data_IF_256498898960
#
_entry.id   IF_256498898960
#
_cell.length_a   1.000
_cell.length_b   1.000
_cell.length_c   1.000
_cell.angle_alpha   90.00
_cell.angle_beta   90.00
_cell.angle_gamma   90.00
#
_symmetry.space_group_name_H-M   'P 1'
#
loop_
_entity.id
_entity.type
_entity.pdbx_description
1 polymer ?
#
# COMPACT_ATOMS: atom_id res chain seq x y z
N UNK A 1 17.24 -16.20 -13.82
CA UNK A 1 16.75 -15.03 -13.09
C UNK A 1 16.21 -15.15 -11.60
N UNK A 2 16.49 -14.61 -10.56
CA UNK A 2 15.67 -14.51 -9.19
C UNK A 2 14.28 -13.43 -9.62
N UNK A 3 13.88 -13.87 -8.47
CA UNK A 3 12.09 -13.24 -8.36
C UNK A 3 11.95 -12.96 -6.85
N UNK A 4 11.84 -11.90 -6.69
CA UNK A 4 11.87 -11.34 -5.36
C UNK A 4 10.55 -10.67 -4.74
N UNK A 5 9.71 -10.53 -3.66
CA UNK A 5 8.71 -9.90 -3.25
C UNK A 5 9.14 -8.95 -1.67
N UNK A 6 8.65 -8.00 -1.63
CA UNK A 6 8.91 -7.37 0.04
C UNK A 6 8.44 -7.99 0.55
N UNK A 7 9.11 -7.64 1.81
CA UNK A 7 8.29 -7.93 3.64
C UNK A 7 9.02 -7.06 4.59
N UNK A 8 8.10 -6.42 5.35
CA UNK A 8 9.02 -5.66 6.58
C UNK A 8 9.75 -6.64 7.22
N UNK A 9 11.28 -6.62 7.49
CA UNK A 9 11.98 -7.04 8.31
C UNK A 9 12.17 -6.69 9.44
N UNK A 10 12.60 -5.59 9.81
CA UNK A 10 12.83 -4.84 10.98
C UNK A 10 12.01 -4.89 12.63
N UNK A 11 10.78 -4.17 12.28
CA UNK A 11 9.64 -4.37 13.59
C UNK A 11 9.09 -5.11 13.41
N UNK A 12 8.90 -5.81 12.38
CA UNK A 12 8.01 -7.09 12.30
C UNK A 12 6.84 -7.69 12.44
N UNK A 13 6.02 -6.08 13.30
CA UNK A 13 5.28 -5.86 14.44
C UNK A 13 3.51 -5.63 13.67
N UNK A 14 3.66 -5.68 12.30
CA UNK A 14 2.03 -5.13 11.49
C UNK A 14 1.91 -6.55 10.59
N UNK A 15 0.83 -7.64 10.70
CA UNK A 15 0.44 -8.05 9.88
C UNK A 15 0.09 -7.82 8.34
N UNK A 16 -0.24 -5.99 8.32
CA UNK A 16 -0.92 -5.30 7.44
C UNK A 16 0.79 -4.90 6.32
N UNK A 17 1.50 -5.44 7.06
CA UNK A 17 2.62 -5.26 6.31
C UNK A 17 3.39 -6.66 5.57
N UNK A 18 3.29 -7.52 6.27
CA UNK A 18 3.34 -8.85 5.65
C UNK A 18 2.63 -9.34 4.48
N UNK A 19 0.85 -8.71 4.80
CA UNK A 19 0.29 -8.65 3.69
C UNK A 19 0.55 -8.15 2.43
N UNK A 20 1.12 -6.88 2.35
CA UNK A 20 1.55 -6.18 1.24
C UNK A 20 2.58 -6.93 0.65
N UNK A 21 3.42 -7.75 0.90
CA UNK A 21 4.05 -8.82 0.09
C UNK A 21 3.69 -10.61 -0.23
N UNK A 22 3.02 -10.64 0.72
CA UNK A 22 2.16 -11.51 0.11
C UNK A 22 1.24 -11.84 -1.00
N UNK A 23 0.53 -10.95 -1.23
CA UNK A 23 -0.28 -10.55 -2.37
C UNK A 23 0.88 -10.35 -3.74
N UNK A 24 2.17 -10.10 -3.32
CA UNK A 24 3.02 -10.14 -4.61
C UNK A 24 3.44 -11.40 -4.95
N UNK A 25 3.18 -12.09 -3.84
CA UNK A 25 4.07 -13.71 -4.49
C UNK A 25 3.35 -14.50 -5.29
N UNK A 26 1.91 -14.30 -5.50
CA UNK A 26 0.92 -15.04 -6.55
C UNK A 26 1.10 -14.71 -7.75
N UNK A 27 1.74 -13.56 -8.12
CA UNK A 27 2.00 -13.33 -9.70
C UNK A 27 3.43 -13.60 -9.75
N UNK A 28 4.55 -14.71 -9.32
CA UNK A 28 5.83 -14.79 -9.01
C UNK A 28 5.97 -16.31 -9.63
N UNK A 29 6.83 -16.69 -9.51
CA UNK A 29 7.23 -18.25 -9.53
C UNK A 29 7.06 -18.75 -8.20
N UNK A 30 6.81 -19.93 -8.00
CA UNK A 30 7.09 -20.74 -6.87
C UNK A 30 8.54 -20.53 -6.38
N UNK A 31 9.43 -20.50 -6.64
CA UNK A 31 10.62 -20.30 -5.97
C UNK A 31 11.03 -18.58 -6.04
N UNK A 32 10.10 -17.85 -5.99
CA UNK A 32 10.22 -16.51 -5.17
C UNK A 32 10.79 -16.24 -4.11
N UNK A 33 11.71 -15.71 -3.78
CA UNK A 33 12.68 -15.49 -2.52
C UNK A 33 11.69 -14.19 -2.19
N UNK A 34 11.49 -13.69 -0.60
CA UNK A 34 11.23 -12.78 0.10
C UNK A 34 12.48 -12.18 0.46
N UNK A 35 12.02 -11.08 0.26
CA UNK A 35 13.31 -10.04 0.51
C UNK A 35 13.20 -8.97 1.58
N UNK A 36 13.88 -8.55 2.36
CA UNK A 36 13.72 -7.85 3.77
C UNK A 36 13.54 -6.12 2.52
N UNK A 37 12.14 -5.64 3.18
CA UNK A 37 12.12 -4.84 2.64
C UNK A 37 13.29 -3.50 3.22
N UNK A 38 13.59 -3.75 4.29
CA UNK A 38 14.86 -2.96 5.27
C UNK A 38 16.07 -3.24 5.30
N UNK A 39 16.45 -4.40 4.05
CA UNK A 39 18.07 -4.67 3.99
C UNK A 39 17.84 -4.81 2.28
N UNK A 40 17.80 -4.03 1.23
CA UNK A 40 17.43 -5.09 -0.19
C UNK A 40 18.58 -4.81 -0.56
N UNK A 41 19.64 -3.86 -0.48
CA UNK A 41 21.09 -4.10 -0.60
C UNK A 41 21.50 -5.01 -0.52
N UNK A 42 21.45 -6.05 0.40
CA UNK A 42 22.06 -7.32 0.53
C UNK A 42 21.47 -8.68 -0.51
N UNK A 43 20.55 -7.87 -1.54
CA UNK A 43 20.35 -8.80 -2.29
C UNK A 43 21.42 -9.53 -3.30
N UNK A 44 21.53 -10.90 -4.03
CA UNK A 44 22.25 -11.30 -4.62
C UNK A 44 22.67 -10.40 -5.58
N UNK A 45 24.19 -10.31 -6.10
CA UNK A 45 24.60 -9.27 -6.69
C UNK A 45 24.86 -10.17 -8.12
N UNK A 46 25.40 -11.44 -7.78
CA UNK A 46 25.88 -12.10 -8.97
C UNK A 46 24.98 -12.58 -10.20
N UNK A 47 23.31 -12.60 -9.62
CA UNK A 47 22.50 -12.92 -10.73
C UNK A 47 21.04 -12.15 -11.35
N UNK A 48 20.74 -11.71 -12.21
CA UNK A 48 20.01 -11.36 -12.23
C UNK A 48 18.68 -11.35 -11.69
N UNK A 49 17.97 -10.49 -11.26
CA UNK A 49 17.07 -10.12 -10.35
C UNK A 49 15.65 -9.47 -10.77
N UNK A 50 14.23 -10.28 -10.83
CA UNK A 50 13.43 -8.58 -10.94
C UNK A 50 12.56 -9.12 -9.43
N UNK A 51 12.55 -7.56 -8.65
CA UNK A 51 11.51 -7.03 -7.31
C UNK A 51 10.35 -6.67 -7.58
N UNK A 52 9.35 -7.36 -7.22
CA UNK A 52 8.44 -6.57 -6.96
C UNK A 52 8.27 -5.40 -6.11
N UNK A 53 8.54 -4.09 -6.43
CA UNK A 53 8.59 -3.13 -5.01
C UNK A 53 7.24 -2.74 -4.58
N UNK A 54 6.19 -3.75 -3.92
CA UNK A 54 4.99 -2.83 -3.49
C UNK A 54 4.78 -2.68 -1.42
N UNK A 55 5.15 -1.22 -1.56
CA UNK A 55 4.99 -1.71 0.33
C UNK A 55 4.83 0.07 0.55
N UNK A 56 4.20 -0.03 2.31
CA UNK A 56 4.85 1.17 2.77
C UNK A 56 6.57 1.25 2.78
N UNK A 57 7.34 2.31 2.16
CA UNK A 57 8.60 2.03 2.16
C UNK A 57 9.46 2.79 3.20
N UNK A 58 10.07 1.83 3.64
CA UNK A 58 10.92 1.87 5.16
C UNK A 58 10.84 2.52 6.18
N UNK A 59 11.58 2.36 7.39
CA UNK A 59 12.02 2.77 8.57
C UNK A 59 13.19 3.45 8.22
N UNK A 60 14.31 2.83 7.65
CA UNK A 60 15.64 3.37 7.59
C UNK A 60 15.65 2.53 6.19
N UNK A 61 16.63 3.69 5.36
CA UNK A 61 17.30 3.86 4.29
C UNK A 61 18.48 3.76 3.98
N UNK A 62 19.27 3.13 5.12
CA UNK A 62 20.45 2.82 4.72
C UNK A 62 21.00 1.59 3.96
N UNK A 63 20.34 0.56 3.64
CA UNK A 63 20.19 -0.20 3.39
C UNK A 63 19.48 -0.38 1.83
N UNK A 64 19.08 0.89 1.59
CA UNK A 64 18.28 0.76 0.04
C UNK A 64 19.72 2.28 -0.75
N UNK A 65 19.62 1.49 -2.42
CA UNK A 65 18.58 1.02 -2.77
C UNK A 65 19.14 -0.89 -3.12
N UNK A 66 17.76 -1.53 -3.31
CA UNK A 66 18.97 -3.12 -4.09
C UNK A 66 20.14 -3.00 -4.94
N UNK A 67 20.75 -4.07 -5.53
CA UNK A 67 21.66 -3.91 -6.39
C UNK A 67 21.01 -3.59 -8.07
N UNK A 68 22.17 -2.94 -8.72
CA UNK A 68 22.05 -2.68 -10.12
C UNK A 68 21.36 -3.76 -11.10
N UNK A 69 21.47 -5.14 -10.56
CA UNK A 69 21.29 -6.58 -11.39
C UNK A 69 19.68 -6.62 -10.89
N UNK A 70 19.49 -6.36 -10.05
CA UNK A 70 17.52 -6.13 -9.95
C UNK A 70 17.11 -5.12 -10.04
N UNK A 71 16.22 -5.65 -11.04
CA UNK A 71 15.17 -4.63 -11.92
C UNK A 71 13.63 -4.81 -10.96
N UNK A 72 13.73 -3.40 -10.45
CA UNK A 72 12.48 -3.60 -9.69
C UNK A 72 10.83 -2.85 -10.25
N UNK A 73 9.92 -3.72 -10.13
CA UNK A 73 8.49 -2.98 -10.62
C UNK A 73 7.63 -2.81 -9.65
N UNK A 74 8.28 -0.97 -9.03
CA UNK A 74 7.40 -0.29 -8.45
C UNK A 74 5.96 -0.01 -8.87
N UNK A 75 5.55 -0.47 -8.01
CA UNK A 75 3.70 -0.21 -7.69
C UNK A 75 3.10 -0.23 -6.72
N UNK A 76 2.46 0.58 -6.01
CA UNK A 76 1.61 1.14 -4.75
C UNK A 76 2.66 1.42 -4.47
N UNK A 77 3.99 1.96 -4.39
CA UNK A 77 4.71 2.51 -3.43
C UNK A 77 4.25 3.70 -2.35
N UNK A 78 4.02 3.96 -1.22
CA UNK A 78 4.11 4.74 -0.21
C UNK A 78 5.34 5.53 0.30
N UNK A 79 5.67 6.59 0.59
CA UNK A 79 6.66 7.33 1.47
C UNK A 79 5.76 8.29 2.16
N UNK A 80 6.04 7.58 3.48
CA UNK A 80 5.57 8.29 4.60
C UNK A 80 6.70 9.32 5.62
N UNK A 81 8.09 9.23 4.88
CA UNK A 81 9.17 10.11 5.65
C UNK A 81 9.49 10.81 4.07
N UNK A 82 9.50 11.67 4.12
CA UNK A 82 9.76 12.79 3.17
C UNK A 82 11.31 12.91 3.12
N UNK A 83 11.73 12.48 4.17
CA UNK A 83 13.39 12.82 4.29
C UNK A 83 14.50 11.50 3.34
N UNK A 84 13.86 10.52 2.80
CA UNK A 84 14.31 9.23 2.30
C UNK A 84 14.84 10.07 1.21
N UNK A 85 13.65 11.00 0.43
CA UNK A 85 14.01 11.56 -1.19
C UNK A 85 15.07 12.55 -0.79
N UNK A 86 15.56 13.08 0.08
CA UNK A 86 16.95 14.21 0.51
C UNK A 86 17.96 13.51 -0.08
N UNK A 87 18.41 12.36 0.11
CA UNK A 87 19.31 11.41 -0.48
C UNK A 87 19.33 11.03 -1.74
N UNK A 88 20.93 11.59 -2.03
CA UNK A 88 20.65 11.96 -3.69
C UNK A 88 20.87 10.14 -4.59
N UNK A 89 21.13 9.91 -3.98
CA UNK A 89 21.51 8.26 -4.40
C UNK A 89 20.11 7.49 -4.76
N UNK A 90 18.88 8.20 -3.50
CA UNK A 90 17.71 7.10 -3.48
C UNK A 90 17.02 7.85 -4.64
N UNK A 91 17.03 9.25 -4.74
CA UNK A 91 16.63 10.31 -6.00
C UNK A 91 17.06 9.34 -7.41
N UNK A 92 18.21 9.13 -7.36
CA UNK A 92 19.15 8.55 -8.55
C UNK A 92 18.46 7.26 -8.95
N UNK A 93 18.40 6.33 -7.61
CA UNK A 93 17.76 5.07 -8.15
C UNK A 93 15.85 4.97 -8.50
N UNK A 94 15.26 5.95 -7.68
CA UNK A 94 13.79 6.01 -8.16
C UNK A 94 13.82 6.70 -10.14
N UNK A 95 14.50 7.40 -9.79
CA UNK A 95 14.32 8.44 -11.71
C UNK A 95 15.33 7.22 -12.59
N UNK A 96 15.98 6.35 -12.16
CA UNK A 96 16.70 5.36 -13.36
C UNK A 96 15.33 4.18 -13.55
N UNK A 97 14.04 4.06 -12.52
CA UNK A 97 13.56 2.78 -12.63
C UNK A 97 11.95 3.18 -13.10
N UNK A 98 11.93 4.93 -12.93
CA UNK A 98 10.94 5.57 -13.42
C UNK A 98 10.14 5.27 -14.61
N UNK A 99 8.67 5.17 -14.43
CA UNK A 99 7.56 6.03 -13.79
C UNK A 99 7.51 4.95 -12.61
N UNK A 100 7.20 6.01 -11.63
CA UNK A 100 7.19 5.15 -10.14
C UNK A 100 5.37 4.81 -10.13
N UNK A 101 5.16 3.50 -9.62
CA UNK A 101 3.84 3.92 -9.29
C UNK A 101 3.47 3.65 -8.16
N UNK A 102 2.72 4.73 -7.31
CA UNK A 102 2.35 5.49 -6.13
C UNK A 102 1.09 4.75 -5.46
N UNK A 103 1.00 4.33 -4.32
CA UNK A 103 -0.44 3.96 -3.35
C UNK A 103 -1.06 4.75 -3.29
N UNK A 104 -0.71 6.34 -3.28
CA UNK A 104 -1.49 7.17 -2.57
C UNK A 104 -0.84 8.74 -3.38
N UNK A 105 -1.98 9.64 -3.59
CA UNK A 105 -1.56 11.38 -4.41
C UNK A 105 -0.73 11.62 -3.53
N UNK A 106 -0.02 11.68 -1.90
CA UNK A 106 0.68 12.17 -1.24
C UNK A 106 2.09 11.60 -1.85
N UNK A 107 2.31 10.53 -2.04
CA UNK A 107 3.39 9.55 -2.32
C UNK A 107 3.83 10.19 -4.00
N UNK A 108 2.65 10.36 -4.75
CA UNK A 108 2.81 10.78 -6.22
C UNK A 108 3.33 12.49 -5.95
N UNK A 109 2.55 13.10 -5.79
CA UNK A 109 3.19 14.36 -5.69
C UNK A 109 4.18 14.61 -4.73
N UNK A 110 4.93 13.98 -4.16
CA UNK A 110 6.70 13.97 -3.60
C UNK A 110 7.24 13.64 -4.54
N UNK A 111 6.87 12.46 -5.48
CA UNK A 111 7.85 11.94 -6.25
C UNK A 111 7.61 13.06 -7.67
N UNK A 112 6.92 13.46 -7.69
CA UNK A 112 6.54 14.49 -9.25
C UNK A 112 7.02 16.15 -8.79
N UNK A 113 7.54 16.47 -7.55
CA UNK A 113 7.81 17.55 -6.75
C UNK A 113 9.44 17.38 -7.01
N UNK A 114 10.34 15.84 -7.00
CA UNK A 114 11.17 15.47 -6.78
C UNK A 114 11.62 15.77 -8.53
N UNK A 115 11.06 16.06 -9.02
CA UNK A 115 11.21 15.76 -10.77
C UNK A 115 11.03 13.77 -11.04
N UNK A 116 10.80 13.16 -10.54
CA UNK A 116 10.84 11.60 -10.52
C UNK A 116 9.31 11.25 -11.25
N UNK A 117 9.22 10.60 -12.52
CA UNK A 117 7.69 10.85 -12.89
C UNK A 117 7.35 9.50 -12.59
N UNK A 118 5.97 9.45 -12.17
CA UNK A 118 5.42 8.85 -11.41
C UNK A 118 3.65 8.79 -11.55
N UNK A 119 2.87 7.73 -11.40
CA UNK A 119 1.66 7.90 -11.59
C UNK A 119 0.61 7.36 -10.42
N UNK A 120 -0.55 7.20 -10.69
CA UNK A 120 -0.99 6.95 -9.37
C UNK A 120 -1.33 4.96 -9.92
N UNK A 121 -1.35 4.14 -8.61
CA UNK A 121 -1.29 3.03 -8.85
C UNK A 121 -2.95 2.16 -8.33
N UNK A 122 -2.38 2.68 -6.99
CA UNK A 122 -3.28 2.29 -5.59
C UNK A 122 -2.52 1.00 -4.88
N UNK A 123 -3.22 0.27 -4.34
CA UNK A 123 -2.61 -0.22 -3.21
C UNK A 123 -2.47 -2.01 -3.89
N UNK A 124 -1.85 -2.81 -3.72
CA UNK A 124 -1.45 -3.90 -4.41
C UNK A 124 -2.43 -5.35 -3.56
N UNK A 125 -2.80 -4.61 -2.40
CA UNK A 125 -3.54 -5.14 -1.63
C UNK A 125 -4.99 -5.63 -1.94
N UNK A 126 -5.75 -4.34 -2.52
CA UNK A 126 -6.89 -4.70 -3.37
C UNK A 126 -6.73 -6.24 -4.74
N UNK A 127 -5.53 -6.91 -4.71
CA UNK A 127 -5.30 -7.96 -5.49
C UNK A 127 -5.65 -8.99 -4.80
N UNK A 128 -5.85 -8.99 -3.45
CA UNK A 128 -5.97 -10.30 -2.65
C UNK A 128 -6.93 -11.48 -3.18
N UNK A 129 -6.38 -12.29 -3.19
CA UNK A 129 -7.23 -13.41 -3.68
C UNK A 129 -8.37 -14.60 -2.93
N UNK A 130 -9.08 -14.54 -2.89
CA UNK A 130 -10.47 -14.84 -2.03
C UNK A 130 -9.72 -16.34 -1.22
N UNK A 131 -10.00 -16.34 -0.36
CA UNK A 131 -9.93 -17.60 0.63
C UNK A 131 -11.15 -18.65 0.63
N UNK A 132 -11.91 -18.44 1.63
CA UNK A 132 -13.07 -19.80 1.66
C UNK A 132 -13.99 -19.05 0.84
N UNK A 133 -15.34 -19.45 0.54
CA UNK A 133 -16.56 -19.04 0.41
C UNK A 133 -16.99 -17.26 1.75
N UNK A 134 -17.68 -16.84 0.88
CA UNK A 134 -17.81 -15.41 1.45
C UNK A 134 -19.14 -15.73 2.08
N UNK A 135 -19.08 -15.25 3.08
CA UNK A 135 -20.31 -15.59 4.44
C UNK A 135 -21.56 -14.69 3.51
N UNK A 136 -22.79 -15.18 3.16
CA UNK A 136 -23.64 -14.39 3.10
C UNK A 136 -24.84 -14.74 4.02
N UNK A 137 -24.55 -15.34 5.11
CA UNK A 137 -26.23 -15.89 5.70
C UNK A 137 -26.02 -14.91 6.92
N UNK A 138 -25.40 -13.87 7.11
CA UNK A 138 -25.71 -12.64 8.03
C UNK A 138 -25.61 -13.47 9.03
N UNK A 139 -24.79 -14.50 9.67
CA UNK A 139 -24.74 -15.65 10.92
C UNK A 139 -22.99 -15.67 11.31
N UNK A 140 -22.16 -15.59 12.30
CA UNK A 140 -21.43 -15.45 12.73
C UNK A 140 -20.97 -14.63 13.17
N UNK A 141 -19.30 -14.34 13.24
CA UNK A 141 -18.51 -13.17 13.92
C UNK A 141 -18.78 -11.89 13.32
N UNK A 142 -19.07 -11.06 14.19
CA UNK A 142 -18.76 -9.83 13.85
C UNK A 142 -17.20 -9.30 14.89
N UNK A 143 -16.13 -9.19 14.19
CA UNK A 143 -14.96 -8.69 14.30
C UNK A 143 -14.71 -6.64 14.04
N UNK A 144 -14.07 -6.97 14.83
CA UNK A 144 -13.35 -5.28 15.31
C UNK A 144 -11.96 -4.87 14.94
N UNK A 145 -11.78 -4.54 13.79
CA UNK A 145 -10.29 -4.55 13.53
C UNK A 145 -9.30 -3.12 13.30
N UNK A 146 -8.79 -2.61 14.67
CA UNK A 146 -8.51 -1.04 14.90
C UNK A 146 -6.50 -1.47 15.17
N UNK A 147 -6.37 0.05 15.27
CA UNK A 147 -4.71 -0.19 15.71
C UNK A 147 -4.86 1.07 16.63
N UNK A 148 -3.43 1.16 17.21
CA UNK A 148 -2.67 2.08 18.17
C UNK A 148 -3.35 3.60 17.65
N UNK A 149 -3.22 3.61 16.43
CA UNK A 149 -2.57 5.10 16.02
C UNK A 149 -4.24 5.58 15.90
N UNK A 150 -5.44 4.56 16.12
CA UNK A 150 -6.63 4.82 15.64
C UNK A 150 -7.49 3.83 16.28
N UNK A 151 -7.55 3.88 17.12
CA UNK A 151 -8.70 2.97 17.91
C UNK A 151 -9.85 2.92 18.08
N UNK A 152 -10.35 2.14 17.95
CA UNK A 152 -12.16 2.53 17.74
C UNK A 152 -12.26 2.65 19.35
N UNK A 153 -12.72 4.07 19.98
CA UNK A 153 -13.18 4.66 21.32
C UNK A 153 -14.44 3.54 21.64
N UNK A 154 -14.58 3.30 22.96
CA UNK A 154 -15.63 2.72 23.67
C UNK A 154 -16.99 3.01 23.64
N UNK A 155 -17.44 4.61 23.47
CA UNK A 155 -18.45 4.53 23.12
C UNK A 155 -18.93 4.58 21.97
N UNK A 156 -17.86 4.37 20.91
CA UNK A 156 -18.34 4.24 19.42
C UNK A 156 -18.34 2.32 19.58
N UNK A 157 -17.30 1.40 20.16
CA UNK A 157 -18.17 -0.13 20.19
C UNK A 157 -19.03 -0.18 20.71
N UNK A 158 -20.11 0.43 21.81
CA UNK A 158 -21.04 0.14 22.89
C UNK A 158 -22.30 0.58 21.90
N UNK A 159 -22.30 1.62 21.10
CA UNK A 159 -22.80 2.03 19.92
C UNK A 159 -23.36 0.79 19.10
N UNK A 160 -22.09 0.39 17.95
CA UNK A 160 -22.40 -0.51 16.97
C UNK A 160 -22.78 -1.72 17.97
N UNK A 161 -22.79 -2.40 18.74
CA UNK A 161 -23.30 -3.46 19.85
C UNK A 161 -24.56 -3.37 20.01
N UNK A 162 -24.88 -2.13 19.99
CA UNK A 162 -26.04 -1.86 20.39
C UNK A 162 -27.14 -1.97 19.47
N UNK A 163 -26.45 -1.50 17.82
CA UNK A 163 -26.88 -0.88 16.45
C UNK A 163 -27.19 -2.62 15.79
N UNK A 164 -26.11 -3.40 16.05
CA UNK A 164 -26.19 -4.84 15.49
C UNK A 164 -26.70 -5.82 16.27
N UNK A 165 -27.54 -5.66 18.13
CA UNK A 165 -27.40 -6.54 18.62
C UNK A 165 -26.52 -7.78 19.00
N UNK A 166 -25.32 -7.48 18.56
CA UNK A 166 -24.22 -8.28 19.20
C UNK A 166 -23.04 -7.75 19.28
N UNK A 167 -22.06 -8.82 20.47
CA UNK A 167 -20.92 -8.25 20.69
C UNK A 167 -19.78 -8.08 19.75
N UNK A 168 -19.06 -7.07 19.55
CA UNK A 168 -17.60 -7.69 18.60
C UNK A 168 -16.72 -8.28 19.66
N UNK A 169 -15.91 -8.89 18.08
CA UNK A 169 -14.79 -9.61 18.94
C UNK A 169 -13.53 -8.72 18.05
N UNK A 170 -12.81 -8.06 19.05
CA UNK A 170 -11.54 -7.10 18.94
C UNK A 170 -10.22 -7.97 18.34
N UNK A 171 -9.79 -7.80 16.77
CA UNK A 171 -8.75 -8.68 16.53
C UNK A 171 -7.66 -7.82 15.94
N UNK A 172 -6.28 -7.86 16.66
CA UNK A 172 -5.06 -7.25 16.46
C UNK A 172 -4.01 -8.01 15.04
N UNK A 173 -3.32 -6.92 14.28
CA UNK A 173 -2.88 -7.40 13.80
C UNK A 173 -0.99 -7.13 14.09
N UNK A 174 -1.02 -7.39 15.52
CA UNK A 174 0.20 -7.59 15.87
C UNK A 174 0.29 -9.30 15.89
N UNK A 175 1.47 -9.49 15.37
CA UNK A 175 2.06 -10.95 15.37
C UNK A 175 2.52 -11.06 16.85
N UNK A 176 2.30 -12.28 17.36
CA UNK A 176 3.57 -12.27 18.50
C UNK A 176 4.51 -12.29 18.13
N UNK A 177 5.36 -11.45 19.61
CA UNK A 177 6.55 -10.71 18.82
C UNK A 177 7.76 -12.38 19.13
N UNK A 178 7.89 -12.71 18.39
CA UNK A 178 9.38 -13.69 19.04
C UNK A 178 10.96 -13.55 18.06
N UNK A 179 11.87 -13.62 18.53
CA UNK A 179 13.24 -13.53 18.02
C UNK A 179 13.63 -14.22 17.29
N UNK A 180 12.91 -14.37 15.69
CA UNK A 180 13.21 -15.70 15.13
C UNK A 180 14.15 -15.32 13.56
N UNK A 181 14.51 -15.49 12.61
CA UNK A 181 15.15 -15.40 11.41
C UNK A 181 14.09 -14.57 10.57
N UNK A 182 14.44 -13.95 9.57
CA UNK A 182 13.87 -13.52 8.94
C UNK A 182 12.39 -14.43 7.83
N UNK A 183 13.46 -15.70 7.36
CA UNK A 183 12.55 -16.34 6.75
C UNK A 183 11.33 -17.21 7.27
N UNK A 184 12.12 -17.47 8.70
CA UNK A 184 10.81 -17.91 9.66
C UNK A 184 9.96 -16.94 10.13
N UNK A 185 9.61 -15.64 10.41
CA UNK A 185 8.70 -14.80 10.40
C UNK A 185 8.12 -14.97 9.17
N UNK A 186 8.58 -14.69 7.79
CA UNK A 186 7.44 -14.70 6.61
C UNK A 186 6.72 -15.88 6.81
N UNK A 187 6.97 -16.60 6.90
CA UNK A 187 6.42 -18.51 7.24
C UNK A 187 5.38 -18.16 8.28
N UNK A 188 5.57 -17.65 9.09
CA UNK A 188 5.14 -18.10 10.07
C UNK A 188 3.74 -16.74 10.21
N UNK A 189 4.22 -15.38 10.20
CA UNK A 189 3.53 -14.04 9.82
C UNK A 189 2.51 -14.42 8.24
N UNK A 190 2.68 -14.85 7.51
CA UNK A 190 2.19 -15.31 6.43
C UNK A 190 0.66 -16.21 6.70
N UNK A 191 0.91 -17.26 7.44
CA UNK A 191 0.08 -18.18 8.05
C UNK A 191 -0.94 -17.41 9.21
N UNK A 192 -0.67 -16.72 10.29
CA UNK A 192 -1.72 -15.57 10.80
C UNK A 192 -2.16 -14.92 9.61
N UNK A 193 -1.49 -14.47 8.71
CA UNK A 193 -2.44 -13.03 7.92
C UNK A 193 -3.36 -13.73 7.06
N UNK A 194 -2.81 -15.23 6.86
CA UNK A 194 -3.92 -15.93 5.84
C UNK A 194 -5.20 -16.64 7.17
N UNK A 195 -4.75 -17.05 7.94
CA UNK A 195 -6.00 -17.44 8.95
C UNK A 195 -6.91 -16.38 9.15
N UNK A 196 -6.50 -15.10 9.14
CA UNK A 196 -6.98 -13.73 9.32
C UNK A 196 -7.55 -13.67 8.02
N UNK A 197 -7.25 -13.90 6.87
CA UNK A 197 -7.89 -13.19 5.88
C UNK A 197 -9.45 -14.13 5.52
N UNK A 198 -8.89 -15.63 6.64
CA UNK A 198 -10.28 -16.78 6.59
C UNK A 198 -11.46 -16.30 7.16
N UNK A 199 -10.61 -16.14 8.26
CA UNK A 199 -11.76 -15.62 9.06
C UNK A 199 -12.86 -14.32 8.78
N UNK A 200 -11.61 -13.41 8.25
CA UNK A 200 -12.99 -12.01 7.50
C UNK A 200 -13.62 -12.55 6.01
N UNK A 201 -13.19 -13.59 5.58
CA UNK A 201 -14.58 -14.45 4.73
C UNK A 201 -15.68 -15.13 5.37
N UNK A 202 -15.38 -15.79 6.66
CA UNK A 202 -16.40 -16.41 7.05
C UNK A 202 -17.35 -15.14 7.93
N UNK A 203 -16.73 -13.80 8.29
CA UNK A 203 -17.40 -12.75 9.55
C UNK A 203 -18.22 -12.67 8.82
N UNK A 204 -19.86 -12.32 9.99
CA UNK A 204 -20.89 -11.66 9.45
C UNK A 204 -20.71 -9.86 9.18
N UNK A 205 -19.43 -9.54 10.16
CA UNK A 205 -19.19 -7.66 9.69
C UNK A 205 -18.30 -8.31 9.96
N UNK A 206 -17.01 -7.11 9.38
CA UNK A 206 -15.75 -6.46 9.92
C UNK A 206 -15.91 -5.25 10.02
N UNK A 207 -15.64 -4.77 11.06
CA UNK A 207 -15.74 -2.97 11.80
C UNK A 207 -14.18 -3.17 11.78
N UNK A 208 -13.47 -1.74 10.63
CA UNK A 208 -11.68 -1.90 11.14
C UNK A 208 -11.57 -0.18 10.57
N UNK A 209 -10.51 0.26 11.10
CA UNK A 209 -9.99 1.87 11.01
C UNK A 209 -8.65 1.39 9.99
N UNK A 210 -8.72 0.09 9.77
CA UNK A 210 -7.00 -0.12 8.61
C UNK A 210 -7.67 -0.25 7.18
N UNK A 211 -6.53 0.40 6.74
CA UNK A 211 -6.33 0.04 5.37
C UNK A 211 -5.95 -1.08 4.75
N UNK A 212 -5.10 -1.99 5.57
CA UNK A 212 -4.67 -3.22 5.07
C UNK A 212 -5.79 -4.05 5.61
N UNK A 213 -6.37 -4.06 6.72
CA UNK A 213 -8.01 -4.67 6.24
C UNK A 213 -9.16 -4.49 5.56
N UNK A 214 -9.51 -3.32 5.49
CA UNK A 214 -10.64 -2.86 4.25
C UNK A 214 -10.17 -3.51 3.02
N UNK A 215 -9.22 -3.01 2.32
CA UNK A 215 -8.68 -3.21 1.25
C UNK A 215 -9.14 -4.52 0.74
N UNK A 216 -8.16 -5.78 1.02
CA UNK A 216 -8.09 -6.93 1.00
C UNK A 216 -9.51 -7.77 1.33
N UNK A 217 -10.32 -7.26 2.31
CA UNK A 217 -12.05 -7.68 2.56
C UNK A 217 -12.56 -7.07 1.02
N UNK A 218 -12.41 -6.03 0.84
CA UNK A 218 -12.84 -5.43 -0.46
C UNK A 218 -12.81 -6.07 -1.86
N UNK A 219 -11.74 -6.56 -2.02
CA UNK A 219 -10.62 -7.65 -3.06
C UNK A 219 -11.56 -9.43 -2.96
N UNK A 220 -11.65 -10.26 -1.78
CA UNK A 220 -12.50 -11.34 -1.73
C UNK A 220 -13.62 -10.93 -1.14
N UNK A 221 -14.28 -9.95 -1.22
CA UNK A 221 -15.82 -9.66 -1.48
C UNK A 221 -16.53 -9.86 0.06
N UNK A 222 -15.82 -9.70 1.30
CA UNK A 222 -15.89 -9.94 2.51
C UNK A 222 -16.94 -8.36 2.98
N UNK A 223 -17.91 -8.98 4.09
CA UNK A 223 -18.12 -7.62 4.61
C UNK A 223 -17.79 -7.08 5.56
N UNK A 224 -17.38 -6.08 4.91
CA UNK A 224 -16.32 -4.88 6.08
C UNK A 224 -17.17 -3.28 5.33
N UNK A 225 -16.93 -2.70 6.73
CA UNK A 225 -17.08 -1.33 6.62
C UNK A 225 -15.79 -0.53 7.18
N UNK A 226 -15.23 0.38 6.93
CA UNK A 226 -14.20 1.10 7.42
C UNK A 226 -14.54 2.39 7.89
N UNK A 227 -14.91 2.72 9.00
CA UNK A 227 -15.05 3.52 9.90
C UNK A 227 -13.51 4.57 10.58
N UNK A 228 -13.64 5.67 10.37
CA UNK A 228 -12.16 6.95 10.46
C UNK A 228 -12.75 8.19 11.33
N UNK A 229 -12.06 8.50 12.24
CA UNK A 229 -12.52 9.51 12.68
C UNK A 229 -12.10 11.29 11.90
N UNK A 230 -11.14 10.92 11.08
CA UNK A 230 -11.13 11.90 9.68
C UNK A 230 -11.13 11.43 8.50
N UNK A 231 -12.40 11.78 7.84
CA UNK A 231 -13.04 11.27 6.59
C UNK A 231 -12.23 12.09 5.32
N UNK A 232 -11.25 13.00 6.27
CA UNK A 232 -10.37 13.73 4.77
C UNK A 232 -8.61 13.14 5.00
N UNK A 233 -8.33 11.99 6.41
CA UNK A 233 -7.24 11.56 6.53
C UNK A 233 -6.37 11.44 5.32
N UNK A 234 -5.83 11.57 4.40
CA UNK A 234 -4.89 11.37 3.03
C UNK A 234 -4.36 9.71 3.06
N UNK A 235 -4.45 8.68 4.25
CA UNK A 235 -4.79 7.21 4.12
C UNK A 235 -5.44 6.59 3.63
N UNK A 236 -6.84 7.35 4.04
CA UNK A 236 -7.77 6.36 3.34
C UNK A 236 -8.67 6.75 2.31
N UNK A 237 -7.90 7.62 1.65
CA UNK A 237 -8.57 8.23 0.30
C UNK A 237 -8.47 7.04 -0.20
N UNK A 238 -7.21 6.09 -0.55
CA UNK A 238 -7.13 4.89 -1.55
C UNK A 238 -8.33 4.24 -1.36
N UNK A 239 -9.01 3.86 0.01
CA UNK A 239 -10.15 2.95 0.11
C UNK A 239 -11.47 3.72 -0.27
N UNK A 240 -11.32 4.99 -0.48
CA UNK A 240 -12.29 5.95 -0.70
C UNK A 240 -13.08 6.01 -1.73
N UNK A 241 -12.14 6.05 -2.52
CA UNK A 241 -12.40 5.21 -4.49
C UNK A 241 -13.56 3.96 -4.17
N UNK A 242 -13.61 2.75 -3.23
CA UNK A 242 -14.14 1.72 -3.51
C UNK A 242 -14.97 1.61 -2.90
N UNK A 243 -15.25 2.32 -1.18
CA UNK A 243 -16.13 2.08 -0.45
C UNK A 243 -16.79 3.30 0.15
N UNK A 244 -18.13 3.78 0.31
CA UNK A 244 -18.32 4.42 1.67
C UNK A 244 -17.71 4.36 3.05
N UNK A 245 -17.00 5.20 3.42
CA UNK A 245 -16.62 5.78 4.63
C UNK A 245 -17.21 5.74 5.81
N UNK A 246 -17.35 6.14 7.07
CA UNK A 246 -18.20 6.20 8.23
C UNK A 246 -17.86 6.82 9.36
N UNK A 247 -17.65 7.90 9.57
CA UNK A 247 -16.97 8.70 10.87
C UNK A 247 -17.56 8.18 11.84
N UNK A 248 -16.44 8.32 12.96
CA UNK A 248 -17.41 8.08 14.36
C UNK A 248 -18.62 8.53 14.91
N UNK A 249 -18.92 9.86 14.80
CA UNK A 249 -19.42 10.91 14.53
C UNK A 249 -21.19 10.31 13.72
N UNK A 250 -20.95 9.53 12.51
CA UNK A 250 -21.97 8.78 11.46
C UNK A 250 -22.29 7.55 12.56
N UNK A 251 -21.51 6.52 13.13
CA UNK A 251 -22.13 5.58 13.83
C UNK A 251 -23.01 5.93 15.25
N UNK A 252 -22.48 7.01 15.87
CA UNK A 252 -22.98 7.25 17.24
C UNK A 252 -24.40 8.30 16.76
N UNK A 253 -24.26 9.00 15.95
CA UNK A 253 -26.36 9.52 15.35
C UNK A 253 -27.08 8.41 15.15
N UNK A 254 -26.63 7.41 14.05
CA UNK A 254 -27.50 6.44 13.62
C UNK A 254 -28.01 5.30 14.54
N UNK A 255 -29.30 5.15 14.42
CA UNK A 255 -30.52 3.64 15.08
C UNK A 255 -29.50 2.73 14.44
N UNK A 256 -29.18 2.80 12.75
CA UNK A 256 -28.54 1.59 12.69
C UNK A 256 -27.76 1.62 11.41
N UNK A 257 -25.81 1.36 11.67
CA UNK A 257 -25.71 1.88 10.86
C UNK A 257 -25.89 0.73 9.31
N UNK A 258 -25.89 1.98 7.95
CA UNK A 258 -26.36 1.46 6.85
C UNK A 258 -25.10 0.54 6.19
N UNK A 259 -25.58 -0.54 5.42
CA UNK A 259 -24.67 -1.31 4.42
C UNK A 259 -23.85 -0.16 3.39
N UNK A 260 -22.55 -0.15 3.50
CA UNK A 260 -21.26 0.82 2.58
C UNK A 260 -21.88 0.57 1.18
N UNK A 261 -22.21 1.81 0.37
CA UNK A 261 -22.06 1.52 -0.35
C UNK A 261 -20.84 1.56 -1.30
N UNK A 262 -20.42 0.38 -1.99
CA UNK A 262 -19.09 -0.36 -2.80
C UNK A 262 -19.00 -0.06 -4.49
N UNK A 263 -18.12 0.34 -4.81
CA UNK A 263 -18.06 0.06 -6.21
C UNK A 263 -17.16 -1.07 -6.77
N UNK A 264 -18.10 -2.10 -6.79
CA UNK A 264 -17.06 -3.43 -7.25
C UNK A 264 -16.53 -2.99 -8.86
N UNK A 265 -17.10 -2.26 -9.99
CA UNK A 265 -16.93 -2.04 -11.13
C UNK A 265 -15.31 -1.48 -10.77
N UNK A 266 -15.29 -0.38 -9.96
CA UNK A 266 -13.92 0.53 -9.75
C UNK A 266 -13.04 -0.64 -9.18
N UNK A 267 -13.61 -1.40 -8.13
CA UNK A 267 -12.16 -2.45 -7.81
C UNK A 267 -11.59 -3.60 -9.08
N UNK A 268 -12.59 -3.98 -9.43
CA UNK A 268 -12.30 -4.87 -10.11
C UNK A 268 -11.20 -3.97 -11.33
N UNK A 269 -11.57 -2.85 -11.93
CA UNK A 269 -10.87 -1.91 -12.99
C UNK A 269 -9.61 -1.86 -12.36
N UNK A 270 -9.43 -2.08 -11.00
CA UNK A 270 -8.15 -1.56 -10.13
C UNK A 270 -7.35 -2.75 -10.07
N UNK A 271 -7.90 -4.08 -9.74
CA UNK A 271 -7.26 -5.26 -9.62
C UNK A 271 -7.04 -5.83 -11.06
N UNK A 272 -7.50 -5.69 -12.40
CA UNK A 272 -7.09 -6.03 -13.72
C UNK A 272 -5.86 -4.59 -14.09
N UNK A 273 -5.91 -3.16 -13.43
CA UNK A 273 -4.96 -2.62 -13.96
C UNK A 273 -3.77 -2.89 -13.18
N UNK A 274 -3.42 -3.08 -11.49
CA UNK A 274 -2.75 -3.65 -10.83
C UNK A 274 -1.86 -5.40 -11.13
N UNK A 275 -2.58 -6.25 -11.68
CA UNK A 275 -2.41 -7.29 -11.45
C UNK A 275 -1.54 -7.03 -13.04
N UNK A 276 -2.14 -6.80 -14.02
CA UNK A 276 -1.73 -6.57 -15.69
C UNK A 276 0.00 -6.10 -15.29
N UNK A 277 -0.12 -5.25 -14.74
CA UNK A 277 1.46 -4.40 -14.49
C UNK A 277 2.58 -5.54 -14.03
N UNK A 278 2.11 -6.01 -13.07
CA UNK A 278 3.20 -7.05 -12.41
C UNK A 278 2.95 -8.30 -13.21
N UNK A 279 2.13 -9.17 -13.39
CA UNK A 279 2.04 -10.04 -14.39
C UNK A 279 2.79 -9.68 -15.86
N UNK A 280 2.80 -8.90 -17.05
CA UNK A 280 3.57 -8.51 -17.52
C UNK A 280 4.56 -8.44 -17.43
N UNK A 281 5.81 -8.04 -16.55
CA UNK A 281 6.84 -7.29 -15.53
C UNK A 281 6.76 -8.67 -15.28
N UNK A 282 6.68 -9.18 -14.72
CA UNK A 282 7.31 -10.98 -14.68
C UNK A 282 7.70 -11.43 -15.43
N UNK A 283 6.18 -11.46 -16.64
CA UNK A 283 6.46 -12.20 -18.14
C UNK A 283 7.75 -11.74 -18.66
N UNK A 284 7.70 -10.45 -18.69
CA UNK A 284 9.07 -9.80 -19.60
C UNK A 284 10.07 -9.35 -18.76
N UNK A 285 10.29 -9.68 -18.08
CA UNK A 285 11.69 -9.94 -17.09
C UNK A 285 12.53 -8.36 -16.60
N UNK A 286 11.30 -7.30 -16.74
CA UNK A 286 11.79 -6.19 -16.66
C UNK A 286 10.30 -5.41 -16.24
N UNK A 287 9.99 -4.11 -15.41
CA UNK A 287 9.17 -3.65 -15.71
C UNK A 287 8.76 -2.67 -16.77
N UNK A 288 7.11 -2.88 -17.24
CA UNK A 288 6.53 -2.48 -18.29
C UNK A 288 6.40 -1.36 -18.64
N UNK A 289 6.44 -0.97 -17.47
CA UNK A 289 6.07 0.72 -17.74
C UNK A 289 6.98 1.69 -18.04
N UNK A 290 8.63 1.26 -18.03
CA UNK A 290 9.70 1.63 -18.95
C UNK A 290 9.90 1.63 -20.37
N UNK A 291 8.70 0.77 -20.84
CA UNK A 291 8.01 0.61 -22.19
C UNK A 291 7.47 -0.09 -23.22
N UNK A 292 6.35 1.15 -22.48
CA UNK A 292 4.95 -0.11 -22.74
C UNK A 292 4.19 -0.12 -23.82
N UNK A 293 3.69 -1.41 -24.03
CA UNK A 293 3.48 -1.63 -25.64
C UNK A 293 2.02 -1.31 -25.82
N UNK A 294 0.69 -1.26 -24.71
CA UNK A 294 -0.53 -1.31 -24.12
C UNK A 294 -0.77 0.25 -24.61
N UNK A 295 -1.55 1.04 -25.08
CA UNK A 295 -2.13 2.44 -25.52
C UNK A 295 -2.29 2.71 -24.13
N UNK A 296 -2.67 2.22 -23.54
CA UNK A 296 -3.22 3.26 -22.33
C UNK A 296 -1.95 3.36 -20.76
N UNK A 297 -1.18 2.34 -21.07
CA UNK A 297 0.09 2.50 -20.32
C UNK A 297 0.83 3.48 -21.08
N UNK A 298 0.91 3.28 -22.28
CA UNK A 298 2.05 4.63 -23.15
C UNK A 298 1.40 5.96 -22.63
N UNK A 299 0.07 6.23 -22.82
CA UNK A 299 -0.47 7.56 -22.26
C UNK A 299 -0.10 7.62 -20.84
N UNK A 300 -0.63 6.72 -19.50
CA UNK A 300 0.08 7.24 -18.35
C UNK A 300 1.47 7.13 -18.86
N UNK A 301 2.42 6.62 -18.86
CA UNK A 301 4.20 6.58 -18.87
C UNK A 301 4.16 8.20 -19.38
N UNK A 302 3.61 8.35 -20.89
CA UNK A 302 3.73 9.88 -21.05
C UNK A 302 3.33 11.31 -20.37
N UNK A 303 2.08 10.85 -19.81
CA UNK A 303 1.79 11.94 -18.89
C UNK A 303 2.77 12.13 -17.59
N UNK A 304 3.51 10.87 -17.05
CA UNK A 304 3.99 10.94 -15.94
C UNK A 304 4.94 11.54 -16.15
N UNK A 305 5.81 12.12 -17.14
CA UNK A 305 7.22 12.74 -17.61
C UNK A 305 6.82 13.71 -17.65
N UNK A 306 5.66 14.32 -18.26
CA UNK A 306 4.95 15.70 -18.41
C UNK A 306 5.08 16.34 -17.05
N UNK A 307 4.53 15.90 -15.98
CA UNK A 307 3.67 15.86 -15.27
C UNK A 307 4.98 16.18 -14.22
N UNK A 308 6.38 15.09 -14.27
CA UNK A 308 7.34 15.26 -13.17
C UNK A 308 8.15 16.81 -13.65
N UNK A 309 7.95 17.00 -14.90
CA UNK A 309 8.89 18.04 -15.53
C UNK A 309 8.05 19.39 -15.12
N UNK A 310 6.71 19.39 -15.22
CA UNK A 310 6.15 20.35 -15.08
C UNK A 310 5.99 20.88 -13.92
N UNK A 311 5.19 20.16 -12.82
CA UNK A 311 5.32 20.29 -11.29
C UNK A 311 7.07 20.56 -10.29
N UNK A 312 8.09 19.72 -11.06
CA UNK A 312 9.82 20.16 -10.65
C UNK A 312 9.99 21.50 -10.36
N UNK A 313 9.24 21.62 -11.80
CA UNK A 313 9.70 23.29 -12.60
C UNK A 313 8.83 24.12 -11.56
N UNK A 314 7.80 23.97 -11.30
CA UNK A 314 6.57 24.82 -10.53
C UNK A 314 7.62 24.83 -8.72
N UNK A 315 7.64 23.71 -8.82
CA UNK A 315 8.71 23.62 -6.72
C UNK A 315 9.32 24.60 -7.09
N UNK A 316 10.69 24.42 -8.12
CA UNK A 316 11.57 24.86 -8.15
C UNK A 316 11.29 26.67 -8.67
N UNK A 317 10.32 26.85 -9.19
CA UNK A 317 10.20 27.99 -8.88
C UNK A 317 9.85 29.13 -8.07
N UNK A 318 8.87 28.30 -7.45
CA UNK A 318 8.18 28.89 -5.94
C UNK A 318 9.25 28.76 -5.03
N UNK A 319 9.98 27.87 -4.78
CA UNK A 319 11.31 28.38 -3.67
C UNK A 319 12.36 28.94 -4.32
N UNK A 320 12.48 29.96 -5.53
CA UNK A 320 13.34 31.23 -5.49
C UNK A 320 12.29 32.29 -5.57
N UNK A 321 11.09 32.35 -5.76
CA UNK A 321 10.57 33.64 -5.34
C UNK A 321 9.69 33.40 -3.88
N UNK A 322 10.21 32.46 -3.11
CA UNK A 322 9.59 32.94 -1.44
C UNK A 322 8.51 32.42 -1.26
N UNK A 323 7.99 32.11 -2.36
CA UNK A 323 6.33 32.04 -1.88
C UNK A 323 5.61 30.67 -2.23
N UNK A 324 5.88 30.08 -1.03
CA UNK A 324 5.01 28.70 -1.07
C UNK A 324 5.09 28.58 0.62
N UNK A 325 4.19 27.47 0.41
CA UNK A 325 3.68 26.51 2.13
C UNK A 325 5.17 26.19 2.99
N UNK A 326 5.36 26.79 4.35
CA UNK A 326 5.96 25.97 5.33
C UNK A 326 6.55 24.48 4.84
N UNK A 327 5.65 23.71 4.78
CA UNK A 327 6.29 22.21 4.81
C UNK A 327 6.95 21.74 3.29
N UNK A 328 6.92 22.71 2.24
CA UNK A 328 7.54 22.96 0.61
C UNK A 328 8.59 22.97 1.40
N UNK A 329 9.60 23.86 1.08
CA UNK A 329 11.01 23.99 2.00
C UNK A 329 11.41 22.58 2.68
N UNK A 330 10.85 22.11 4.10
CA UNK A 330 11.30 20.94 4.63
C UNK A 330 11.29 19.72 3.67
N UNK A 331 10.72 19.76 2.68
CA UNK A 331 10.58 18.84 1.94
C UNK A 331 11.68 18.69 0.39
N UNK A 332 12.12 20.01 0.09
CA UNK A 332 12.49 20.24 -1.30
C UNK A 332 13.45 21.54 -1.44
N UNK A 333 14.18 22.11 0.27
CA UNK A 333 15.17 22.60 0.39
C UNK A 333 16.31 22.39 -0.51
N UNK A 334 16.74 21.41 -0.87
CA UNK A 334 17.73 20.97 -1.56
C UNK A 334 17.61 21.64 -2.95
N UNK A 335 16.72 21.78 -3.90
CA UNK A 335 16.29 22.43 -5.03
C UNK A 335 16.52 23.48 -5.02
N UNK A 336 16.60 24.42 -4.15
CA UNK A 336 16.96 26.11 -4.35
C UNK A 336 18.63 26.33 -4.44
N UNK A 337 19.08 25.04 -4.23
CA UNK A 337 20.20 25.23 -4.55
C UNK A 337 21.44 25.05 -5.47
N UNK A 338 20.39 24.74 -6.23
CA UNK A 338 21.01 24.07 -7.79
C UNK A 338 21.51 23.08 -7.92
N UNK A 339 22.00 22.43 -7.32
CA UNK A 339 21.98 20.68 -6.53
C UNK A 339 21.51 19.62 -7.63
N UNK A 340 20.57 19.74 -8.56
CA UNK A 340 20.04 18.68 -9.75
C UNK A 340 21.17 18.51 -10.38
#
# INVERSE_FOLDING_TARGET
>A
MKYYYIVEGKYRGNLGDVLQGMVAKPFLPQNAIPADREDLASLDKNEQGLLVGNAWYMHSWDRFPPPDNIQPVYVSVHIAESKMLKEKYVRDHFLKNAPIGCRDKKTLNLFLGWGIPAYYSGCLTITTERRPEINNTGKGEYLLVDNVDHPIPDNVVMALEKQFKQQFIRVSHNPPVADISFDQYVDEASLLMNSLLERYCKAALVITTKIHCALPCLAMGANVVLIHPNLNDPRIASVSEFMQIYSYEDVLRQDRLEKPRINRKRIESRKQFLSNIVVESVKAGYNIMKSPQDLKLKKIRRTSFIKASIYSRVISLWLKIGFYPPNLKRVYSLKSKGHD
#
